data_IF_347356657315
#
_entry.id   IF_347356657315
#
_cell.length_a   1.000
_cell.length_b   1.000
_cell.length_c   1.000
_cell.angle_alpha   90.00
_cell.angle_beta   90.00
_cell.angle_gamma   90.00
#
_symmetry.space_group_name_H-M   'P 1'
#
loop_
_entity.id
_entity.type
_entity.pdbx_description
1 polymer ?
#
# COMPACT_ATOMS: atom_id res chain seq x y z
N UNK A 1 27.96 -0.01 16.75
CA UNK A 1 28.44 1.68 15.98
C UNK A 1 27.09 2.33 15.28
N UNK A 2 26.13 2.60 15.99
CA UNK A 2 25.46 3.70 15.07
C UNK A 2 25.81 4.53 13.74
N UNK A 3 25.81 3.87 12.80
CA UNK A 3 26.54 4.69 11.52
C UNK A 3 25.50 5.93 11.61
N UNK A 4 26.45 7.17 11.25
CA UNK A 4 25.75 8.44 11.18
C UNK A 4 24.94 8.63 10.38
N UNK A 5 23.38 8.26 9.93
CA UNK A 5 22.71 8.20 8.57
C UNK A 5 22.33 9.52 7.98
N UNK A 6 23.09 10.22 7.24
CA UNK A 6 22.99 11.19 6.58
C UNK A 6 22.02 11.34 5.53
N UNK A 7 22.04 10.14 5.09
CA UNK A 7 21.18 9.55 3.32
C UNK A 7 19.42 8.74 3.84
N UNK A 8 18.80 9.19 3.69
CA UNK A 8 17.69 8.51 3.28
C UNK A 8 17.33 8.31 1.96
N UNK A 9 16.65 7.07 1.67
CA UNK A 9 15.90 6.58 0.61
C UNK A 9 14.35 6.01 0.83
N UNK A 10 13.61 6.14 0.28
CA UNK A 10 12.02 5.62 0.55
C UNK A 10 11.86 5.34 -1.01
N UNK A 11 11.26 3.92 -1.16
CA UNK A 11 11.20 3.46 -2.16
C UNK A 11 9.54 2.58 -2.62
N UNK A 12 8.97 3.38 -3.44
CA UNK A 12 7.67 3.05 -3.85
C UNK A 12 7.50 3.46 -5.57
N UNK A 13 7.33 2.12 -5.99
CA UNK A 13 6.99 2.50 -7.45
C UNK A 13 6.01 3.04 -8.18
N UNK A 14 4.76 3.57 -7.16
CA UNK A 14 3.26 4.19 -7.29
C UNK A 14 2.97 4.81 -5.93
N UNK A 15 3.96 6.17 -6.17
CA UNK A 15 3.91 6.75 -4.53
C UNK A 15 2.41 7.60 -4.64
N UNK A 16 1.31 7.36 -3.84
CA UNK A 16 0.11 7.78 -4.03
C UNK A 16 0.68 8.86 -2.35
N UNK A 17 -0.45 9.88 -1.80
CA UNK A 17 -0.64 10.27 -0.63
C UNK A 17 0.09 9.87 0.63
N UNK A 18 0.10 8.88 1.10
CA UNK A 18 0.25 8.19 2.10
C UNK A 18 2.05 7.88 2.28
N UNK A 19 2.34 7.70 1.00
CA UNK A 19 4.43 7.72 0.83
C UNK A 19 4.76 9.47 0.34
N UNK A 20 3.95 10.11 -0.23
CA UNK A 20 4.24 11.69 -0.31
C UNK A 20 4.40 12.17 1.34
N UNK A 21 3.63 11.78 2.21
CA UNK A 21 3.39 12.56 3.53
C UNK A 21 4.56 11.60 4.61
N UNK A 22 4.96 10.52 3.98
CA UNK A 22 5.66 9.55 4.75
C UNK A 22 7.13 10.33 4.32
N UNK A 23 7.41 10.67 3.16
CA UNK A 23 8.91 11.86 2.19
C UNK A 23 8.63 13.24 3.63
N UNK A 24 7.86 13.31 2.88
CA UNK A 24 7.68 14.93 3.93
C UNK A 24 8.21 14.49 5.52
N UNK A 25 7.42 13.63 6.38
CA UNK A 25 7.58 13.32 7.15
C UNK A 25 9.49 13.45 7.99
N UNK A 26 9.98 12.30 6.69
CA UNK A 26 11.78 12.29 6.99
C UNK A 26 12.29 13.61 6.46
N UNK A 27 11.87 14.53 5.50
CA UNK A 27 12.55 15.66 5.17
C UNK A 27 12.55 16.40 6.21
N UNK A 28 11.52 16.50 7.34
CA UNK A 28 11.70 16.92 8.12
C UNK A 28 12.76 16.97 9.57
N UNK A 29 13.55 15.76 9.16
CA UNK A 29 14.43 14.84 10.02
C UNK A 29 15.49 14.71 9.56
N UNK A 30 15.52 14.36 8.08
CA UNK A 30 16.86 14.23 7.66
C UNK A 30 16.99 14.96 6.19
N UNK A 31 18.17 15.30 5.79
CA UNK A 31 18.77 16.52 5.13
C UNK A 31 19.12 15.94 3.20
N UNK A 32 19.16 14.54 3.73
CA UNK A 32 19.29 13.98 2.13
C UNK A 32 18.11 12.79 2.18
N UNK A 33 17.18 13.40 1.53
CA UNK A 33 16.13 12.51 1.22
C UNK A 33 15.68 12.25 -0.24
N UNK A 34 15.72 10.79 -0.83
CA UNK A 34 15.62 10.40 -1.87
C UNK A 34 14.25 9.65 -2.17
N UNK A 35 13.25 10.12 -2.53
CA UNK A 35 12.45 9.10 -3.05
C UNK A 35 12.16 8.62 -4.30
N UNK A 36 12.44 7.33 -4.40
CA UNK A 36 12.93 6.44 -6.00
C UNK A 36 10.95 6.21 -6.42
N UNK A 37 10.45 6.32 -7.35
CA UNK A 37 9.74 6.36 -8.13
C UNK A 37 9.17 6.01 -9.77
N UNK A 38 8.34 5.47 -10.11
CA UNK A 38 7.43 5.51 -11.38
C UNK A 38 6.96 6.58 -11.25
N UNK A 39 6.06 7.16 -10.66
CA UNK A 39 4.67 8.30 -10.49
C UNK A 39 4.85 8.31 -8.92
N UNK A 40 4.42 10.07 -9.65
CA UNK A 40 3.76 10.44 -7.81
C UNK A 40 2.35 11.00 -8.53
N UNK A 41 1.50 10.71 -7.30
CA UNK A 41 0.31 11.16 -7.58
C UNK A 41 -0.20 11.77 -6.03
N UNK A 42 -0.36 13.21 -6.48
CA UNK A 42 -0.36 14.24 -5.21
C UNK A 42 -1.87 14.64 -4.96
N UNK A 43 -2.59 14.75 -4.23
CA UNK A 43 -3.63 15.24 -3.45
C UNK A 43 -3.35 16.68 -3.23
N UNK A 44 -4.42 16.98 -1.89
CA UNK A 44 -3.89 17.95 -1.02
C UNK A 44 -2.40 18.49 -0.45
N UNK A 45 -1.92 17.28 -0.09
CA UNK A 45 -0.44 17.73 0.40
C UNK A 45 0.51 17.06 -0.68
N UNK A 46 1.40 17.96 -0.98
CA UNK A 46 2.27 18.48 -2.38
C UNK A 46 3.56 17.45 -1.21
N UNK A 47 4.73 16.57 -2.52
CA UNK A 47 5.86 16.24 -2.16
C UNK A 47 6.62 17.61 -1.96
N UNK A 48 7.16 17.27 -0.45
CA UNK A 48 8.40 18.85 -0.52
C UNK A 48 9.27 19.04 -1.25
N UNK A 49 10.03 19.87 -1.19
CA UNK A 49 10.58 20.59 -2.46
C UNK A 49 12.23 20.19 -1.95
N UNK A 50 12.56 19.63 -0.73
CA UNK A 50 13.50 19.06 -0.33
C UNK A 50 14.05 17.88 -0.59
N UNK A 51 12.80 16.82 -1.13
CA UNK A 51 13.02 15.60 -1.44
C UNK A 51 13.60 15.51 -2.71
N UNK A 52 14.60 14.83 -3.21
CA UNK A 52 14.70 14.64 -4.58
C UNK A 52 14.13 13.57 -4.96
N UNK A 53 13.91 13.53 -6.21
CA UNK A 53 13.26 11.89 -6.92
C UNK A 53 14.09 11.46 -7.84
N UNK A 54 14.30 10.39 -7.59
CA UNK A 54 15.14 9.36 -8.59
C UNK A 54 13.84 8.28 -9.58
N UNK A 55 13.91 8.65 -10.68
CA UNK A 55 12.78 8.11 -11.80
C UNK A 55 13.08 6.60 -12.36
N UNK A 56 11.78 5.62 -12.16
CA UNK A 56 12.26 4.51 -12.14
C UNK A 56 10.80 4.10 -12.99
N UNK A 57 10.64 2.85 -14.15
CA UNK A 57 9.81 2.40 -14.87
C UNK A 57 8.41 2.84 -13.68
N UNK A 58 7.63 3.19 -14.33
CA UNK A 58 6.10 3.68 -13.67
C UNK A 58 5.30 2.02 -13.83
N UNK A 59 4.68 1.55 -12.44
CA UNK A 59 4.07 0.52 -12.74
C UNK A 59 2.51 0.30 -13.27
N UNK A 60 2.95 -0.55 -14.39
CA UNK A 60 1.39 -0.79 -15.25
C UNK A 60 0.64 -1.84 -14.84
N UNK A 61 -0.69 -1.57 -14.41
CA UNK A 61 -1.21 -2.57 -14.22
C UNK A 61 -2.66 -3.10 -15.27
N UNK A 62 -2.23 -2.34 -16.50
CA UNK A 62 -3.15 -2.94 -17.64
C UNK A 62 -3.14 -4.35 -17.76
N UNK A 63 -2.41 -5.46 -17.51
CA UNK A 63 -2.32 -6.79 -17.87
C UNK A 63 -1.52 -7.43 -16.57
N UNK A 64 -1.55 -8.56 -16.44
CA UNK A 64 -0.83 -9.57 -15.69
C UNK A 64 0.83 -9.47 -15.68
N UNK A 65 0.57 -9.63 -17.32
CA UNK A 65 2.26 -9.81 -18.02
C UNK A 65 2.67 -8.25 -17.29
N UNK A 66 2.41 -7.12 -18.22
CA UNK A 66 2.67 -5.72 -17.30
C UNK A 66 2.76 -5.21 -16.26
N UNK A 67 2.09 -5.97 -15.77
CA UNK A 67 2.20 -5.78 -13.83
C UNK A 67 3.26 -6.32 -13.81
N UNK A 68 3.73 -7.76 -13.94
CA UNK A 68 4.92 -8.46 -13.47
C UNK A 68 6.21 -7.85 -14.21
N UNK A 69 5.84 -7.84 -15.67
CA UNK A 69 7.25 -6.69 -16.24
C UNK A 69 7.85 -5.46 -15.37
N UNK A 70 6.73 -4.80 -15.26
CA UNK A 70 7.25 -3.34 -14.82
C UNK A 70 7.98 -3.63 -13.60
N UNK A 71 7.42 -4.87 -12.51
CA UNK A 71 8.06 -5.01 -11.33
C UNK A 71 9.48 -5.83 -11.42
N UNK A 72 9.69 -6.41 -12.07
CA UNK A 72 11.14 -6.78 -12.40
C UNK A 72 12.06 -5.74 -12.76
N UNK A 73 11.59 -4.97 -14.17
CA UNK A 73 12.55 -3.86 -14.76
C UNK A 73 12.32 -2.68 -13.49
N UNK A 74 11.39 -2.73 -12.58
CA UNK A 74 11.98 -1.76 -11.76
C UNK A 74 12.28 -1.85 -10.60
N UNK A 75 12.49 -3.33 -9.98
CA UNK A 75 13.41 -4.06 -8.82
C UNK A 75 14.89 -4.23 -9.61
N UNK A 76 15.10 -3.83 -10.94
CA UNK A 76 16.63 -4.44 -11.36
C UNK A 76 16.89 -2.83 -11.53
N UNK A 77 15.84 -1.91 -11.50
CA UNK A 77 16.49 -0.51 -12.01
C UNK A 77 16.95 0.17 -10.04
N UNK A 78 15.67 -0.43 -9.33
CA UNK A 78 15.76 0.01 -7.98
C UNK A 78 17.59 -0.82 -7.19
N UNK A 79 17.99 -1.99 -7.74
CA UNK A 79 19.06 -2.42 -7.32
C UNK A 79 20.49 -1.52 -7.90
N UNK A 80 20.39 -1.34 -9.08
CA UNK A 80 21.81 -0.40 -9.65
C UNK A 80 21.63 0.84 -8.70
N UNK A 81 20.26 1.25 -8.61
CA UNK A 81 20.20 2.97 -7.93
C UNK A 81 20.82 2.75 -6.81
N UNK A 82 20.55 1.81 -5.87
CA UNK A 82 20.69 1.70 -4.10
C UNK A 82 22.54 1.20 -4.39
N UNK A 83 22.76 0.25 -5.56
CA UNK A 83 24.46 0.25 -5.42
C UNK A 83 25.44 1.01 -5.94
N UNK A 84 24.50 1.67 -6.84
CA UNK A 84 25.92 2.95 -7.40
C UNK A 84 25.93 4.31 -6.59
N UNK A 85 24.35 4.61 -6.21
CA UNK A 85 24.17 5.62 -5.63
C UNK A 85 24.48 5.96 -4.60
N UNK A 86 23.76 5.00 -3.83
CA UNK A 86 23.14 5.10 -2.39
C UNK A 86 23.61 3.33 -1.41
N UNK A 87 24.72 3.54 -1.38
CA UNK A 87 25.35 1.89 -0.65
C UNK A 87 25.51 2.43 0.61
N UNK A 88 25.42 3.19 1.16
CA UNK A 88 25.73 3.53 2.58
C UNK A 88 23.80 3.92 3.23
N UNK A 89 22.89 4.26 1.92
CA UNK A 89 21.79 5.37 2.67
C UNK A 89 20.83 4.17 3.86
N UNK A 90 20.56 4.50 4.57
CA UNK A 90 19.00 4.04 5.18
C UNK A 90 17.78 3.88 4.15
N UNK A 91 17.69 2.84 4.12
CA UNK A 91 16.89 2.40 3.16
C UNK A 91 15.09 2.01 3.61
N UNK A 92 13.80 2.37 3.24
CA UNK A 92 12.82 2.66 3.26
C UNK A 92 12.13 1.88 2.41
N UNK A 93 11.97 0.39 2.54
CA UNK A 93 11.16 0.11 1.10
C UNK A 93 9.37 -0.40 1.96
N UNK A 94 8.79 0.35 1.03
CA UNK A 94 7.09 0.08 0.95
C UNK A 94 6.65 -1.05 0.06
N UNK A 95 6.55 -1.84 0.43
CA UNK A 95 6.23 -3.32 -0.59
C UNK A 95 5.22 -3.14 -1.60
N UNK A 96 5.33 -1.79 -2.24
CA UNK A 96 4.41 -1.63 -3.82
C UNK A 96 5.66 -1.71 -4.87
N UNK A 97 6.21 -2.07 -5.77
CA UNK A 97 6.00 -3.93 -5.74
C UNK A 97 6.78 -4.37 -4.58
N UNK A 98 5.82 -5.88 -4.33
CA UNK A 98 6.06 -6.45 -3.15
C UNK A 98 7.53 -7.55 -3.58
N UNK A 99 8.43 -7.00 -4.21
CA UNK A 99 9.88 -7.62 -4.57
C UNK A 99 11.02 -6.84 -4.57
N UNK A 100 9.97 -5.25 -4.18
CA UNK A 100 11.48 -4.89 -3.97
C UNK A 100 12.34 -4.42 -2.82
N UNK A 101 12.02 -5.18 -1.61
CA UNK A 101 12.67 -5.30 -0.49
C UNK A 101 13.89 -6.83 -0.81
N UNK A 102 13.23 -7.42 -1.58
CA UNK A 102 14.58 -8.70 -1.98
C UNK A 102 15.88 -7.94 -2.49
N UNK A 103 16.03 -6.44 -2.51
CA UNK A 103 17.05 -5.63 -2.94
C UNK A 103 18.44 -6.16 -1.78
N UNK A 104 17.46 -5.46 -0.47
CA UNK A 104 18.11 -6.15 1.12
C UNK A 104 18.89 -7.29 0.70
N UNK A 105 18.64 -8.51 0.30
CA UNK A 105 19.59 -9.59 0.20
C UNK A 105 20.76 -9.45 -0.65
N UNK A 106 21.10 -8.35 -1.62
CA UNK A 106 22.10 -7.99 -2.37
C UNK A 106 23.11 -6.58 -2.25
N UNK A 107 22.24 -6.21 -1.16
CA UNK A 107 22.67 -4.66 -0.46
C UNK A 107 23.47 -4.91 1.12
N UNK A 108 24.32 -4.29 1.26
CA UNK A 108 24.56 -3.83 3.19
C UNK A 108 23.93 -2.70 3.49
N UNK A 109 23.02 -2.22 3.08
CA UNK A 109 22.04 -1.03 3.62
C UNK A 109 21.32 -1.75 4.81
N UNK A 110 21.33 -0.58 6.14
CA UNK A 110 20.41 -0.08 6.94
C UNK A 110 18.86 -0.46 6.19
N UNK A 111 18.16 -0.66 6.44
CA UNK A 111 16.91 -0.92 6.17
C UNK A 111 15.58 -0.82 6.74
N UNK A 112 14.60 -0.01 6.72
CA UNK A 112 13.18 -0.09 7.47
C UNK A 112 12.06 -0.73 6.43
N UNK A 113 10.95 -1.15 6.95
CA UNK A 113 10.03 -2.34 5.67
C UNK A 113 8.47 -1.72 6.23
N UNK A 114 7.70 -1.07 4.97
CA UNK A 114 6.56 -0.62 5.28
C UNK A 114 6.10 -1.85 4.63
N UNK A 115 5.08 -2.48 5.23
CA UNK A 115 4.10 -3.63 4.84
C UNK A 115 2.93 -3.21 4.81
N UNK A 116 2.24 -2.21 3.35
CA UNK A 116 0.89 -3.09 3.14
C UNK A 116 0.01 -4.19 3.10
N UNK A 117 1.14 -5.01 1.92
CA UNK A 117 0.53 -5.95 1.83
C UNK A 117 1.61 -7.59 2.05
N UNK A 118 0.81 -8.18 2.56
CA UNK A 118 1.96 -9.41 2.97
C UNK A 118 2.27 -10.45 1.93
N UNK A 119 2.50 -10.39 1.07
CA UNK A 119 3.27 -11.60 0.25
C UNK A 119 4.11 -12.59 0.78
N UNK A 120 3.56 -13.92 0.92
CA UNK A 120 2.88 -14.76 -0.51
C UNK A 120 1.44 -14.83 0.07
N UNK A 121 1.22 -13.86 1.48
CA UNK A 121 -0.19 -14.47 2.01
C UNK A 121 -0.86 -13.87 1.22
N UNK A 122 -1.03 -12.98 0.53
CA UNK A 122 -2.20 -12.11 0.32
C UNK A 122 -2.66 -13.26 -1.42
N UNK A 123 -1.49 -14.03 -1.59
CA UNK A 123 -1.76 -15.01 -2.90
C UNK A 123 -3.06 -16.06 -2.69
N UNK A 124 -3.11 -15.84 -1.41
CA UNK A 124 -4.29 -16.98 -0.94
C UNK A 124 -5.84 -16.49 -1.85
N UNK A 125 -5.78 -15.03 -1.78
CA UNK A 125 -7.02 -14.45 -2.15
C UNK A 125 -7.49 -14.52 -3.54
N UNK A 126 -6.21 -15.34 -4.53
CA UNK A 126 -6.27 -15.40 -5.74
C UNK A 126 -6.21 -17.04 -5.94
N UNK A 127 -6.35 -17.70 -4.49
CA UNK A 127 -6.23 -19.46 -5.06
C UNK A 127 -5.24 -19.78 -4.88
N UNK A 128 -3.67 -19.25 -4.48
CA UNK A 128 -2.17 -19.82 -4.59
C UNK A 128 -2.79 -20.65 -3.36
N UNK A 129 -2.43 -21.63 -3.35
CA UNK A 129 -2.20 -22.76 -2.24
C UNK A 129 -0.62 -22.29 -0.93
N UNK A 130 -1.00 -22.43 0.40
CA UNK A 130 0.03 -22.42 0.61
C UNK A 130 1.54 -23.16 0.74
N UNK A 131 0.97 -24.39 0.06
CA UNK A 131 1.65 -25.56 -0.04
C UNK A 131 2.70 -25.50 -1.55
N UNK A 132 2.73 -24.16 -2.25
CA UNK A 132 2.89 -24.22 -3.49
C UNK A 132 4.68 -23.56 -3.15
N UNK A 133 5.48 -24.14 -4.39
CA UNK A 133 6.78 -23.50 -4.23
C UNK A 133 6.66 -22.07 -4.22
N UNK A 134 5.91 -21.21 -4.89
CA UNK A 134 6.59 -20.18 -4.54
C UNK A 134 5.59 -19.59 -3.29
N UNK A 135 5.05 -20.17 -2.79
CA UNK A 135 4.81 -19.63 -1.11
C UNK A 135 6.09 -19.96 0.32
N UNK A 136 6.99 -21.11 -0.53
CA UNK A 136 7.87 -21.88 0.07
C UNK A 136 9.05 -20.99 -0.04
N UNK A 137 9.11 -20.55 -1.37
CA UNK A 137 10.46 -20.08 -1.70
C UNK A 137 10.49 -18.35 -1.10
N UNK A 138 9.07 -17.87 -1.53
CA UNK A 138 9.15 -16.17 -0.80
C UNK A 138 8.91 -16.28 0.74
N UNK A 139 8.20 -17.23 1.48
CA UNK A 139 8.36 -17.16 2.49
C UNK A 139 9.82 -17.14 3.44
N UNK A 140 10.40 -18.05 2.78
CA UNK A 140 11.99 -18.10 2.84
C UNK A 140 13.22 -16.95 2.99
N UNK A 141 12.63 -16.05 1.81
CA UNK A 141 12.66 -14.72 1.36
C UNK A 141 12.76 -14.17 2.86
N UNK A 142 11.39 -13.92 2.59
CA UNK A 142 10.76 -12.91 4.09
C UNK A 142 11.52 -13.24 5.11
N UNK A 143 11.79 -14.48 5.65
CA UNK A 143 12.02 -14.80 6.90
C UNK A 143 13.77 -14.29 6.98
N UNK A 144 14.40 -14.50 6.21
CA UNK A 144 15.68 -13.64 6.11
C UNK A 144 15.57 -12.02 6.47
N UNK A 145 14.55 -11.25 5.18
CA UNK A 145 14.69 -9.97 4.90
C UNK A 145 14.24 -9.70 5.78
N UNK A 146 12.96 -9.75 6.67
CA UNK A 146 11.88 -9.55 7.35
C UNK A 146 12.90 -9.41 9.04
N UNK A 147 13.40 -10.30 9.23
CA UNK A 147 14.30 -10.52 10.56
C UNK A 147 15.57 -9.84 10.44
N UNK A 148 16.38 -9.53 9.29
CA UNK A 148 17.49 -8.75 9.11
C UNK A 148 16.87 -6.80 9.45
N UNK A 149 16.05 -6.67 9.16
CA UNK A 149 14.96 -5.62 9.29
C UNK A 149 15.52 -4.67 10.81
N UNK A 150 15.80 -3.57 10.41
CA UNK A 150 15.69 -2.60 12.17
C UNK A 150 14.52 -2.32 12.19
N UNK A 151 13.31 -2.19 11.52
CA UNK A 151 11.94 -1.71 11.90
C UNK A 151 10.94 -1.95 10.36
N UNK A 152 9.54 -3.01 11.37
CA UNK A 152 8.79 -3.06 10.52
C UNK A 152 7.50 -2.49 10.70
N UNK A 153 6.91 -1.45 9.89
CA UNK A 153 5.94 -0.97 10.14
C UNK A 153 4.79 -1.73 9.26
N UNK A 154 3.39 -1.67 9.82
CA UNK A 154 2.37 -2.12 9.23
C UNK A 154 1.18 -1.58 9.81
N UNK A 155 0.05 -1.53 8.99
CA UNK A 155 -1.55 -1.18 9.63
C UNK A 155 -2.37 -1.48 10.48
N UNK A 156 -2.04 -2.76 11.13
CA UNK A 156 -3.03 -3.80 12.00
C UNK A 156 -2.43 -4.02 13.50
N UNK A 157 -2.90 -4.94 13.98
CA UNK A 157 -3.08 -5.61 14.87
C UNK A 157 -2.75 -7.29 14.05
N UNK A 158 -3.87 -7.31 13.43
CA UNK A 158 -3.90 -9.09 12.55
C UNK A 158 -2.89 -8.89 11.72
N UNK A 159 -2.61 -7.64 10.83
CA UNK A 159 -1.56 -7.56 10.04
C UNK A 159 0.45 -8.24 10.48
N UNK A 160 0.48 -7.42 12.03
CA UNK A 160 1.29 -7.41 12.95
C UNK A 160 1.36 -9.31 13.10
N UNK A 161 0.13 -9.54 13.65
CA UNK A 161 0.13 -11.23 14.03
C UNK A 161 0.55 -11.95 13.00
N UNK A 162 0.44 -12.21 11.44
CA UNK A 162 0.39 -12.50 10.58
C UNK A 162 2.38 -12.27 10.40
N UNK A 163 2.58 -11.16 10.21
CA UNK A 163 3.97 -10.64 10.52
C UNK A 163 4.83 -11.43 11.06
N UNK A 164 4.39 -12.16 12.78
CA UNK A 164 5.68 -12.67 13.42
C UNK A 164 5.57 -14.27 12.61
N UNK A 165 5.52 -14.94 11.66
CA UNK A 165 5.86 -15.68 11.44
C UNK A 165 7.43 -15.43 10.28
N UNK A 166 7.67 -13.70 10.29
CA UNK A 166 8.58 -13.51 9.37
C UNK A 166 9.96 -12.80 10.08
N UNK A 167 9.14 -12.13 11.20
CA UNK A 167 10.23 -11.14 12.26
C UNK A 167 9.58 -11.54 13.64
N UNK A 168 10.19 -10.82 14.60
CA UNK A 168 10.25 -11.05 15.62
C UNK A 168 9.55 -9.91 16.14
N UNK A 169 8.51 -10.46 16.76
CA UNK A 169 7.30 -9.19 17.04
C UNK A 169 7.93 -7.64 17.58
N UNK A 170 9.30 -7.29 18.41
CA UNK A 170 9.66 -6.42 18.90
C UNK A 170 10.01 -5.14 18.20
N UNK A 171 10.95 -5.82 16.86
CA UNK A 171 10.64 -4.79 15.67
C UNK A 171 9.62 -4.55 14.60
N UNK A 172 8.07 -5.31 14.74
CA UNK A 172 7.07 -4.48 14.42
C UNK A 172 6.37 -3.63 14.72
N UNK A 173 6.14 -2.50 14.32
CA UNK A 173 5.37 -1.65 15.18
C UNK A 173 4.32 -1.29 13.90
N UNK A 174 2.72 -0.65 14.42
CA UNK A 174 1.79 -0.56 14.16
C UNK A 174 1.16 1.10 13.72
N UNK A 175 1.60 1.59 12.25
CA UNK A 175 1.01 2.80 12.59
C UNK A 175 -0.55 2.41 11.34
N UNK A 176 -1.44 3.03 12.09
CA UNK A 176 -2.64 2.59 10.65
C UNK A 176 -2.69 3.94 9.65
N UNK A 177 -3.42 3.74 8.22
CA UNK A 177 -3.45 4.71 7.37
C UNK A 177 -4.23 5.78 7.83
N UNK A 178 -3.82 7.06 7.05
CA UNK A 178 -4.69 7.93 7.19
C UNK A 178 -4.96 9.25 6.02
N UNK A 179 -6.30 9.62 6.05
CA UNK A 179 -6.78 9.92 4.96
C UNK A 179 -6.04 10.98 3.95
N UNK A 180 -6.22 10.99 2.81
CA UNK A 180 -5.42 11.86 1.98
C UNK A 180 -6.21 13.21 2.19
N UNK A 181 -7.20 13.57 2.90
CA UNK A 181 -7.76 14.78 2.60
C UNK A 181 -8.51 14.88 4.13
N UNK A 182 -8.70 16.21 4.54
CA UNK A 182 -9.11 16.72 5.59
C UNK A 182 -10.45 17.00 5.30
N UNK A 183 -11.32 15.80 5.99
CA UNK A 183 -13.04 15.99 6.17
C UNK A 183 -14.21 16.53 7.07
N UNK A 184 -14.36 17.39 7.50
CA UNK A 184 -15.38 18.00 8.02
C UNK A 184 -17.00 16.87 7.73
N UNK A 185 -17.51 16.80 8.69
CA UNK A 185 -18.73 16.00 8.30
C UNK A 185 -19.50 17.24 8.59
N UNK A 186 -20.55 17.07 7.24
CA UNK A 186 -21.62 17.87 6.62
C UNK A 186 -22.95 17.24 7.46
N UNK A 187 -23.64 18.00 8.15
CA UNK A 187 -25.09 17.77 8.51
C UNK A 187 -25.47 17.01 7.63
N UNK A 188 -26.41 16.33 7.37
CA UNK A 188 -27.57 15.39 6.97
C UNK A 188 -28.41 16.57 6.11
N UNK A 189 -29.23 17.44 6.92
CA UNK A 189 -29.82 18.61 5.83
C UNK A 189 -28.98 19.81 5.16
N UNK A 190 -27.72 19.66 4.84
CA UNK A 190 -27.05 20.24 4.11
C UNK A 190 -26.17 20.06 2.98
N UNK A 191 -26.20 18.40 3.14
CA UNK A 191 -25.42 17.56 2.51
C UNK A 191 -26.28 17.69 1.07
N UNK A 192 -25.73 17.77 -0.07
CA UNK A 192 -26.18 18.65 -1.17
C UNK A 192 -26.58 17.04 -1.92
N UNK A 193 -25.41 16.09 -1.61
CA UNK A 193 -25.77 14.73 -2.24
C UNK A 193 -26.74 13.94 -1.74
N UNK A 194 -27.05 13.92 -0.24
CA UNK A 194 -28.22 13.48 -0.60
C UNK A 194 -29.31 14.03 -0.35
N UNK A 195 -29.60 15.41 -0.70
CA UNK A 195 -30.94 16.21 -1.28
C UNK A 195 -31.15 15.57 -2.58
N UNK A 196 -30.07 15.75 -3.34
CA UNK A 196 -30.18 15.25 -4.59
C UNK A 196 -30.27 13.60 -5.05
N UNK A 197 -30.51 12.86 -4.08
CA UNK A 197 -30.47 11.54 -4.51
C UNK A 197 -31.90 11.06 -3.16
N UNK A 198 -32.43 12.03 -2.84
CA UNK A 198 -33.44 11.77 -1.94
C UNK A 198 -33.48 10.51 -1.02
N UNK A 199 -32.36 11.23 -0.03
CA UNK A 199 -32.13 10.46 1.01
C UNK A 199 -32.29 10.81 2.10
N UNK A 200 -32.68 12.02 2.45
CA UNK A 200 -33.03 12.67 3.62
C UNK A 200 -33.50 11.87 4.70
N UNK A 201 -34.43 10.87 4.47
CA UNK A 201 -35.25 10.44 5.67
C UNK A 201 -35.20 8.37 5.49
N UNK A 202 -33.88 7.94 4.27
CA UNK A 202 -33.22 6.99 4.32
C UNK A 202 -31.77 6.39 5.55
N UNK A 203 -32.34 5.10 5.89
CA UNK A 203 -31.03 4.52 6.30
C UNK A 203 -29.78 4.44 5.08
N UNK A 204 -28.95 5.05 4.87
CA UNK A 204 -27.92 4.99 3.65
C UNK A 204 -26.49 3.69 3.99
N UNK A 205 -27.04 2.28 3.48
CA UNK A 205 -26.04 2.18 3.61
C UNK A 205 -25.22 1.96 2.70
N UNK A 206 -24.20 2.50 2.30
CA UNK A 206 -23.04 2.99 1.75
C UNK A 206 -21.90 1.73 1.45
N UNK A 207 -21.66 1.31 0.68
CA UNK A 207 -19.86 0.70 0.21
C UNK A 207 -19.69 1.67 -1.52
N UNK A 208 -18.06 2.45 -1.12
CA UNK A 208 -17.47 3.35 -1.19
C UNK A 208 -16.19 2.59 -1.62
N UNK A 209 -15.67 2.15 -2.67
CA UNK A 209 -13.89 1.73 -2.92
C UNK A 209 -14.30 1.24 -4.45
N UNK A 210 -13.13 0.46 -4.13
CA UNK A 210 -12.47 -0.89 -5.64
C UNK A 210 -13.68 -2.24 -5.60
N UNK A 211 -14.10 -1.97 -6.71
CA UNK A 211 -15.09 -3.59 -7.17
C UNK A 211 -14.20 -4.26 -7.74
N UNK A 212 -13.13 -4.61 -6.76
CA UNK A 212 -11.42 -6.07 -7.21
C UNK A 212 -12.31 -7.39 -6.76
N UNK A 213 -11.56 -8.23 -7.43
CA UNK A 213 -11.82 -9.52 -7.31
C UNK A 213 -11.65 -10.41 -6.23
N UNK A 214 -10.88 -9.24 -5.13
CA UNK A 214 -10.72 -9.42 -3.71
C UNK A 214 -12.14 -9.16 -2.67
N UNK A 215 -13.04 -8.43 -3.36
CA UNK A 215 -13.81 -7.62 -2.56
C UNK A 215 -15.50 -8.33 -3.18
N UNK A 216 -15.98 -8.59 -1.65
CA UNK A 216 -17.05 -9.32 -1.61
C UNK A 216 -18.68 -8.51 -1.51
N UNK A 217 -18.45 -7.45 -3.04
CA UNK A 217 -19.87 -6.61 -3.14
C UNK A 217 -20.92 -7.21 -3.28
N UNK A 218 -20.81 -8.55 -3.95
CA UNK A 218 -21.71 -9.44 -4.62
C UNK A 218 -22.72 -9.49 -3.11
N UNK A 219 -22.00 -9.97 -1.59
CA UNK A 219 -22.91 -10.22 -0.31
C UNK A 219 -23.62 -9.00 -0.40
N UNK A 220 -23.67 -7.62 -0.38
CA UNK A 220 -24.17 -6.34 -0.42
C UNK A 220 -25.67 -6.40 -0.90
N UNK A 221 -25.40 -6.90 -2.24
CA UNK A 221 -26.21 -6.85 -3.36
C UNK A 221 -27.45 -7.96 -3.20
N UNK A 222 -26.66 -9.25 -2.71
CA UNK A 222 -27.39 -10.24 -2.12
C UNK A 222 -28.40 -9.84 -0.83
N UNK A 223 -28.00 -8.71 0.07
CA UNK A 223 -28.34 -8.46 1.41
C UNK A 223 -29.59 -7.68 0.89
N UNK A 224 -29.48 -6.40 -0.14
CA UNK A 224 -30.01 -5.37 -0.75
C UNK A 224 -31.06 -6.03 -1.37
N UNK A 225 -31.27 -7.12 -1.91
CA UNK A 225 -32.60 -7.52 -2.62
C UNK A 225 -33.48 -8.59 -1.19
N UNK A 226 -32.91 -9.16 -1.13
CA UNK A 226 -33.70 -9.53 0.81
C UNK A 226 -34.55 -8.37 1.84
N UNK A 227 -33.80 -7.40 1.37
CA UNK A 227 -34.47 -5.59 2.27
C UNK A 227 -35.25 -4.74 1.24
N UNK A 228 -35.57 -5.46 -0.14
CA UNK A 228 -36.22 -4.59 -0.78
C UNK A 228 -37.64 -3.90 -0.73
N UNK A 229 -38.19 -4.69 0.40
CA UNK A 229 -39.52 -4.39 0.76
C UNK A 229 -39.21 -3.05 1.72
N UNK A 230 -37.96 -3.21 2.18
CA UNK A 230 -37.71 -2.11 3.26
C UNK A 230 -37.57 -0.82 3.12
N UNK A 231 -38.45 0.31 2.56
CA UNK A 231 -38.41 1.34 2.22
C UNK A 231 -37.70 2.38 2.88
N UNK A 232 -37.03 2.48 4.28
CA UNK A 232 -36.24 3.03 4.92
C UNK A 232 -34.88 3.17 4.57
N UNK A 233 -34.55 1.76 3.68
CA UNK A 233 -33.36 1.40 3.81
C UNK A 233 -33.03 1.34 2.30
N UNK A 234 -31.88 2.37 2.18
CA UNK A 234 -31.25 2.73 0.37
C UNK A 234 -29.85 1.92 0.47
N UNK A 235 -29.51 0.85 -0.53
CA UNK A 235 -28.43 0.56 -0.85
C UNK A 235 -27.82 1.37 -1.75
N UNK A 236 -26.72 2.12 -1.35
CA UNK A 236 -25.82 2.80 -2.46
C UNK A 236 -24.10 1.65 -2.55
N UNK A 237 -23.94 1.52 -4.05
CA UNK A 237 -22.74 1.24 -4.26
C UNK A 237 -21.65 1.81 -5.37
N UNK A 238 -21.04 2.56 -4.72
CA UNK A 238 -19.87 3.78 -5.67
C UNK A 238 -18.40 3.02 -5.80
N UNK A 239 -17.99 3.27 -7.04
CA UNK A 239 -17.11 2.38 -7.32
C UNK A 239 -16.82 1.73 -8.63
N UNK A 240 -15.08 1.54 -9.32
CA UNK A 240 -15.19 1.34 -9.89
C UNK A 240 -13.93 -0.18 -9.93
N UNK A 241 -14.04 -1.03 -10.85
CA UNK A 241 -12.76 -2.42 -10.84
C UNK A 241 -13.08 -3.32 -11.53
N UNK A 242 -12.38 -4.21 -11.33
CA UNK A 242 -12.69 -5.28 -12.39
C UNK A 242 -13.69 -6.09 -12.99
N UNK A 243 -14.66 -6.02 -11.22
CA UNK A 243 -16.06 -6.98 -11.21
C UNK A 243 -17.29 -5.84 -11.43
N UNK A 244 -17.47 -4.71 -12.31
CA UNK A 244 -18.24 -3.63 -11.88
C UNK A 244 -19.46 -4.15 -12.82
N UNK A 245 -18.65 -4.73 -14.33
CA UNK A 245 -19.26 -5.05 -15.52
C UNK A 245 -20.48 -6.37 -14.52
N UNK A 246 -19.81 -7.55 -14.01
CA UNK A 246 -20.50 -8.87 -13.71
C UNK A 246 -21.74 -8.60 -12.29
N UNK A 247 -21.84 -7.61 -11.60
CA UNK A 247 -22.52 -7.20 -10.69
C UNK A 247 -24.03 -6.26 -11.04
#
# INVERSE_FOLDING_TARGET
MKMNINKVVIINQSTGYLTVDIVNAYCKVYKDVTLITGRVEEYDRKLSSDAKVCKIISYNKSSVFMRILTWIVGFVQILFVLLFKFPNALVVYVTNPPITYFASLLLNNQYIIIVYDIYPDALKNIGIKDNSLIFRIWGNINRKVFRNADCIFTLSNGMANLLTKYADKVKIKIIPNWGAITMNPIPKGENYFIKEHHLENKFVVMYSGNIGYTHNVETIIDIAARLQNELEIHFMIIGNGGKKADL
#
